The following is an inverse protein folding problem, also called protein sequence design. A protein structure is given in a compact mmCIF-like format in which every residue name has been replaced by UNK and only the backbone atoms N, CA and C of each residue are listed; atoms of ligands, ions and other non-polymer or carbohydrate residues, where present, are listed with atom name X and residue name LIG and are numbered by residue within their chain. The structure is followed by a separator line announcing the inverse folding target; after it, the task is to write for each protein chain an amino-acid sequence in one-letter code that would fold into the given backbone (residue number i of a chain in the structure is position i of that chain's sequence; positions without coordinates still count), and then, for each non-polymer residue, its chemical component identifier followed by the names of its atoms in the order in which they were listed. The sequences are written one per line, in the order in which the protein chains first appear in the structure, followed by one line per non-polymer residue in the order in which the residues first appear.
data_IF_579965701242
#
_entry.id   IF_579965701242
#
_cell.length_a   1.000
_cell.length_b   1.000
_cell.length_c   1.000
_cell.angle_alpha   90.00
_cell.angle_beta   90.00
_cell.angle_gamma   90.00
#
_symmetry.space_group_name_H-M   'P 1'
#
loop_
_entity.id
_entity.type
_entity.pdbx_description
1 polymer ?
#
# COMPACT_ATOMS: atom_id res chain seq x y z
N UNK A 1 3.30 -3.31 -22.10
CA UNK A 1 3.75 -4.10 -20.32
C UNK A 1 2.52 -3.92 -19.24
N UNK A 2 2.16 -2.38 -19.21
CA UNK A 2 1.84 -1.59 -17.66
C UNK A 2 -0.05 -2.35 -17.90
N UNK A 3 -0.75 -2.94 -19.10
CA UNK A 3 -1.77 -3.71 -18.98
C UNK A 3 -1.84 -4.82 -17.63
N UNK A 4 -0.96 -5.68 -18.59
CA UNK A 4 -0.42 -7.35 -17.93
C UNK A 4 -0.44 -7.09 -16.51
N UNK A 5 0.68 -6.15 -15.76
CA UNK A 5 0.44 -5.62 -14.67
C UNK A 5 -0.57 -5.81 -14.04
N UNK A 6 -1.66 -4.69 -14.23
CA UNK A 6 -2.85 -4.47 -13.93
C UNK A 6 -3.64 -5.71 -13.68
N UNK A 7 -3.56 -6.60 -14.75
CA UNK A 7 -4.55 -7.70 -14.51
C UNK A 7 -3.54 -8.74 -13.83
N UNK A 8 -2.18 -8.92 -13.68
CA UNK A 8 -1.74 -9.52 -12.50
C UNK A 8 -1.98 -9.07 -11.32
N UNK A 9 -1.90 -8.25 -10.77
CA UNK A 9 -2.71 -8.05 -9.36
C UNK A 9 -4.04 -7.57 -9.06
N UNK A 10 -4.66 -7.26 -10.69
CA UNK A 10 -6.49 -7.76 -10.20
C UNK A 10 -6.64 -6.38 -9.31
N UNK A 11 -8.09 -6.45 -8.92
CA UNK A 11 -8.46 -5.58 -8.51
C UNK A 11 -8.43 -5.09 -6.72
N UNK A 12 -7.99 -6.18 -6.71
CA UNK A 12 -8.31 -6.53 -5.14
C UNK A 12 -7.02 -6.79 -4.44
N UNK A 13 -6.09 -6.62 -3.04
CA UNK A 13 -5.43 -7.25 -2.66
C UNK A 13 -5.11 -7.17 -1.11
N UNK A 14 -4.46 -7.37 -0.19
CA UNK A 14 -4.53 -7.26 0.80
C UNK A 14 -3.27 -6.49 1.44
N UNK A 15 -3.25 -5.53 2.59
CA UNK A 15 -2.13 -4.51 2.85
C UNK A 15 -2.28 -5.34 4.05
N UNK A 16 -0.67 -5.45 4.64
CA UNK A 16 -1.03 -6.38 5.73
C UNK A 16 0.62 -5.77 6.88
N UNK A 17 0.46 -5.69 7.82
CA UNK A 17 2.07 -5.61 9.02
C UNK A 17 2.64 -6.95 9.24
N UNK A 18 1.33 -7.78 9.56
CA UNK A 18 1.38 -9.28 9.97
C UNK A 18 2.14 -10.02 9.10
N UNK A 19 1.71 -9.80 8.06
CA UNK A 19 2.34 -11.03 6.42
C UNK A 19 3.82 -10.26 6.45
N UNK A 20 4.14 -9.13 6.81
CA UNK A 20 5.86 -9.33 7.14
C UNK A 20 6.95 -10.00 8.44
N UNK A 21 6.24 -10.46 9.04
CA UNK A 21 6.97 -11.19 10.29
C UNK A 21 8.54 -11.79 9.54
N UNK A 22 9.70 -11.74 10.52
CA UNK A 22 11.07 -12.06 10.31
C UNK A 22 10.94 -13.29 11.33
N UNK A 23 9.91 -13.70 12.11
CA UNK A 23 10.08 -15.16 13.15
C UNK A 23 10.12 -16.29 12.23
N UNK A 24 10.72 -16.85 12.43
CA UNK A 24 10.73 -18.37 11.70
C UNK A 24 9.73 -19.37 12.20
N UNK A 25 9.50 -19.29 13.18
CA UNK A 25 8.22 -19.88 14.19
C UNK A 25 6.54 -19.44 13.41
N UNK A 26 6.87 -18.03 12.47
CA UNK A 26 5.24 -17.70 11.91
C UNK A 26 5.46 -18.06 10.36
N UNK A 27 6.53 -18.43 9.92
CA UNK A 27 6.74 -19.08 8.44
C UNK A 27 5.53 -20.12 8.41
N UNK A 28 5.28 -20.70 8.98
CA UNK A 28 3.82 -21.61 8.90
C UNK A 28 2.49 -20.87 8.31
N UNK A 29 2.07 -20.05 9.15
CA UNK A 29 1.39 -19.08 9.85
C UNK A 29 0.89 -18.05 8.64
N UNK A 30 2.11 -17.63 8.16
CA UNK A 30 2.33 -16.58 7.15
C UNK A 30 1.87 -17.37 5.72
N UNK A 31 2.28 -18.88 5.09
CA UNK A 31 2.23 -19.35 4.35
C UNK A 31 1.26 -19.71 4.00
N UNK A 32 0.52 -20.64 5.18
CA UNK A 32 -1.09 -20.86 5.19
C UNK A 32 -1.86 -19.17 5.04
N UNK A 33 -1.56 -18.22 5.61
CA UNK A 33 -2.26 -17.35 5.18
C UNK A 33 -2.27 -16.71 3.86
N UNK A 34 -1.06 -16.60 2.82
CA UNK A 34 -0.69 -16.20 1.76
C UNK A 34 -2.00 -17.04 0.71
N UNK A 35 -1.14 -18.62 0.85
CA UNK A 35 -2.35 -19.39 0.29
C UNK A 35 -3.96 -19.05 0.17
N UNK A 36 -4.37 -18.96 1.57
CA UNK A 36 -5.89 -18.88 1.54
C UNK A 36 -6.23 -17.54 0.92
N UNK A 37 -5.17 -16.20 1.19
CA UNK A 37 -5.22 -14.49 0.31
C UNK A 37 -5.80 -15.28 -1.31
N UNK A 38 -4.69 -16.22 -1.63
CA UNK A 38 -4.88 -16.52 -3.27
C UNK A 38 -6.23 -17.72 -3.58
N UNK A 39 -6.78 -18.34 -2.41
CA UNK A 39 -7.69 -18.56 -2.75
C UNK A 39 -9.30 -17.92 -2.80
N UNK A 40 -9.16 -17.33 -2.33
CA UNK A 40 -9.99 -16.16 -1.81
C UNK A 40 -10.29 -14.83 -3.46
N UNK A 41 -8.97 -15.47 -3.83
CA UNK A 41 -9.52 -14.74 -5.62
C UNK A 41 -8.74 -13.15 -5.25
N UNK A 42 -8.05 -12.85 -3.92
CA UNK A 42 -7.25 -11.79 -4.08
C UNK A 42 -5.98 -12.02 -5.17
N UNK A 43 -5.92 -10.90 -5.86
CA UNK A 43 -4.55 -10.75 -6.42
C UNK A 43 -3.33 -10.21 -6.38
N UNK A 44 -3.31 -9.70 -5.38
CA UNK A 44 -1.66 -8.81 -4.50
C UNK A 44 -1.74 -9.20 -3.15
N UNK A 45 -0.31 -8.95 -2.58
CA UNK A 45 -0.29 -8.65 -1.03
C UNK A 45 0.93 -7.36 -1.39
N UNK A 46 0.51 -6.47 -0.24
CA UNK A 46 1.06 -5.34 -0.06
C UNK A 46 1.96 -5.43 1.51
N UNK A 47 2.72 -5.92 1.41
CA UNK A 47 4.05 -6.22 3.13
C UNK A 47 3.95 -4.44 3.38
N UNK A 48 3.23 -4.28 4.30
CA UNK A 48 3.27 -2.95 4.90
C UNK A 48 4.25 -2.45 6.35
N UNK A 49 4.26 -1.52 6.01
CA UNK A 49 5.89 -1.03 7.23
C UNK A 49 7.39 -1.23 6.07
N UNK A 50 8.04 -1.42 7.04
CA UNK A 50 9.64 -1.29 6.30
C UNK A 50 9.46 -2.97 5.82
N UNK A 51 9.62 -3.21 4.70
CA UNK A 51 9.85 -4.58 4.40
C UNK A 51 10.98 -4.98 2.71
N UNK A 52 10.78 -5.68 2.80
CA UNK A 52 12.32 -6.26 1.90
C UNK A 52 11.50 -7.86 0.64
N UNK A 53 12.66 -7.88 0.03
CA UNK A 53 12.68 -9.40 -1.00
C UNK A 53 12.31 -10.68 0.22
N UNK A 54 13.52 -10.30 1.01
CA UNK A 54 13.48 -11.33 2.18
C UNK A 54 12.01 -11.85 2.87
N UNK A 55 11.50 -10.69 2.82
CA UNK A 55 9.83 -10.61 3.44
C UNK A 55 8.62 -11.43 2.48
N UNK A 56 8.91 -11.36 1.26
CA UNK A 56 8.22 -11.64 0.23
C UNK A 56 8.39 -13.22 -0.43
N UNK A 57 9.32 -13.67 -0.02
CA UNK A 57 10.08 -14.96 -0.36
C UNK A 57 9.09 -15.87 0.25
N UNK A 58 8.85 -15.80 1.56
CA UNK A 58 7.55 -17.13 1.61
C UNK A 58 6.55 -17.37 1.59
N UNK A 59 6.08 -15.92 1.25
CA UNK A 59 4.49 -15.54 1.03
C UNK A 59 4.54 -16.40 -0.65
N UNK A 60 5.31 -15.99 -1.86
CA UNK A 60 5.58 -15.98 -3.04
C UNK A 60 5.81 -17.73 -3.17
N UNK A 61 6.66 -18.14 -2.52
CA UNK A 61 6.85 -19.72 -2.52
C UNK A 61 5.74 -20.46 -1.93
N UNK A 62 4.33 -20.03 -1.66
CA UNK A 62 3.56 -20.76 -0.93
C UNK A 62 1.82 -21.06 -1.95
N UNK A 63 2.87 -19.93 -2.61
CA UNK A 63 1.27 -19.46 -4.06
C UNK A 63 2.10 -19.57 -5.09
N UNK A 64 0.94 -19.63 -6.25
CA UNK A 64 0.81 -19.97 -7.68
C UNK A 64 1.07 -18.61 -8.45
N UNK A 65 0.29 -17.80 -8.17
CA UNK A 65 -0.02 -16.51 -9.01
C UNK A 65 -0.07 -15.18 -8.21
N UNK A 66 -0.40 -15.56 -6.79
CA UNK A 66 -0.37 -14.23 -6.05
C UNK A 66 1.02 -13.29 -6.34
N UNK A 67 0.87 -12.19 -6.25
CA UNK A 67 1.93 -10.71 -6.70
C UNK A 67 1.57 -10.59 -5.23
N UNK A 68 3.30 -10.23 -4.47
CA UNK A 68 3.27 -9.60 -3.24
C UNK A 68 4.59 -8.09 -3.41
N UNK A 69 4.30 -7.71 -2.90
CA UNK A 69 4.96 -6.10 -3.51
C UNK A 69 5.51 -5.54 -1.58
N UNK A 70 6.54 -5.24 -1.54
CA UNK A 70 6.83 -4.36 -0.53
C UNK A 70 6.02 -2.90 -0.59
N UNK A 71 5.21 -2.28 0.47
CA UNK A 71 4.49 -1.16 0.82
C UNK A 71 4.72 -0.25 2.35
N UNK A 72 5.67 -0.14 2.30
CA UNK A 72 7.13 0.07 1.70
C UNK A 72 8.57 -0.64 1.92
N UNK A 73 9.37 -0.52 0.84
CA UNK A 73 10.79 -0.42 0.91
C UNK A 73 11.44 1.17 1.60
N UNK A 74 12.00 0.97 2.25
CA UNK A 74 12.19 2.32 3.21
C UNK A 74 13.49 2.59 2.07
N UNK A 75 14.32 3.85 1.17
CA UNK A 75 15.27 3.96 0.75
C UNK A 75 16.79 4.61 1.60
N UNK A 76 15.85 4.99 2.85
CA UNK A 76 17.08 5.19 4.08
C UNK A 76 17.55 4.06 4.81
N UNK A 77 16.91 2.67 4.19
CA UNK A 77 17.29 1.57 4.94
C UNK A 77 17.56 -0.02 4.65
N UNK A 78 17.31 0.67 3.11
CA UNK A 78 17.92 -0.25 1.90
C UNK A 78 18.71 0.12 0.60
N UNK A 79 20.18 -0.21 0.95
CA UNK A 79 20.69 0.34 -0.57
C UNK A 79 20.59 -0.46 -1.46
N UNK A 80 20.42 0.03 -3.21
CA UNK A 80 20.13 -0.14 -4.37
C UNK A 80 21.22 -1.45 -4.58
N UNK A 81 22.42 -1.77 -4.05
CA UNK A 81 22.87 -2.74 -4.17
C UNK A 81 22.81 -3.89 -3.42
N UNK A 82 21.71 -3.83 -2.28
CA UNK A 82 21.43 -4.79 -1.71
C UNK A 82 20.35 -5.26 -2.12
N UNK A 83 19.34 -4.38 -2.81
CA UNK A 83 18.31 -4.35 -3.25
C UNK A 83 17.87 -5.55 -4.63
N UNK A 84 19.06 -4.82 -5.59
CA UNK A 84 19.15 -5.55 -6.55
C UNK A 84 19.22 -7.04 -6.70
N UNK A 85 20.59 -7.51 -6.13
CA UNK A 85 20.56 -8.67 -6.22
C UNK A 85 19.33 -9.96 -4.99
N UNK A 86 19.00 -9.22 -4.94
CA UNK A 86 17.35 -9.75 -3.50
C UNK A 86 16.43 -9.89 -4.67
N UNK A 87 16.07 -8.48 -5.15
CA UNK A 87 15.09 -8.78 -6.84
C UNK A 87 15.48 -9.63 -7.61
N UNK A 88 16.49 -9.72 -8.26
CA UNK A 88 16.87 -10.72 -9.19
C UNK A 88 16.99 -12.33 -9.08
N UNK A 89 17.43 -12.75 -7.40
CA UNK A 89 17.09 -13.87 -7.40
C UNK A 89 15.63 -14.54 -6.86
N UNK A 90 14.96 -14.13 -7.10
CA UNK A 90 13.34 -13.72 -5.99
C UNK A 90 12.80 -13.74 -8.01
N UNK A 91 13.13 -12.63 -8.94
CA UNK A 91 12.73 -12.89 -10.04
C UNK A 91 12.55 -14.01 -11.04
N UNK A 92 13.88 -14.65 -10.46
CA UNK A 92 14.40 -15.22 -11.60
C UNK A 92 14.10 -16.90 -11.25
N UNK A 93 13.61 -16.90 -9.90
CA UNK A 93 12.65 -18.28 -9.03
C UNK A 93 11.31 -18.02 -9.28
N UNK A 94 10.63 -16.94 -9.29
CA UNK A 94 8.92 -16.53 -9.39
C UNK A 94 9.22 -15.12 -10.38
N UNK A 95 8.82 -15.58 -11.73
CA UNK A 95 9.22 -14.40 -12.00
C UNK A 95 7.58 -13.51 -12.34
N UNK A 96 7.65 -12.31 -12.52
CA UNK A 96 6.72 -11.06 -12.44
C UNK A 96 5.96 -10.97 -11.02
N UNK A 97 6.31 -11.97 -10.11
CA UNK A 97 5.68 -11.85 -8.86
C UNK A 97 5.76 -10.93 -7.94
N UNK A 98 6.87 -10.72 -8.06
CA UNK A 98 7.40 -9.25 -6.83
C UNK A 98 7.69 -7.86 -7.57
N UNK A 99 7.10 -7.20 -6.51
CA UNK A 99 7.02 -5.91 -6.68
C UNK A 99 7.52 -4.91 -5.95
N UNK A 100 8.46 -4.00 -6.37
CA UNK A 100 9.58 -3.18 -5.18
C UNK A 100 8.67 -2.18 -5.29
N UNK A 101 7.90 -1.65 -4.28
CA UNK A 101 7.47 -0.38 -3.37
C UNK A 101 8.21 0.27 -2.58
N UNK A 102 9.07 1.46 -3.00
CA UNK A 102 9.73 2.45 -1.99
C UNK A 102 8.82 3.76 -1.99
N UNK A 103 9.76 4.22 -0.94
CA UNK A 103 9.32 5.38 0.08
C UNK A 103 10.38 5.53 0.27
N UNK A 104 10.09 7.24 0.77
CA UNK A 104 10.92 7.90 1.54
C UNK A 104 10.71 7.92 2.71
N UNK A 105 9.74 7.22 3.37
CA UNK A 105 9.39 6.98 4.96
C UNK A 105 8.98 8.30 5.66
N UNK A 106 9.63 8.86 6.61
CA UNK A 106 9.19 10.23 7.65
C UNK A 106 10.65 10.30 8.37
N UNK A 107 10.48 11.80 8.48
CA UNK A 107 12.17 12.62 9.11
C UNK A 107 11.93 11.94 10.15
N UNK A 108 10.77 11.61 11.59
CA UNK A 108 10.79 11.15 12.72
C UNK A 108 11.41 9.63 12.91
N UNK A 109 11.57 9.16 11.83
CA UNK A 109 12.06 7.81 11.70
C UNK A 109 13.17 7.54 11.09
N UNK A 110 14.16 8.38 10.69
CA UNK A 110 15.09 8.17 9.67
C UNK A 110 16.12 9.19 10.72
N UNK A 111 17.33 8.88 11.32
CA UNK A 111 18.69 9.84 11.30
C UNK A 111 19.07 10.73 10.57
N UNK A 112 19.30 10.34 9.36
CA UNK A 112 19.82 11.11 8.15
C UNK A 112 18.61 11.55 7.39
N UNK A 113 17.74 11.97 7.34
CA UNK A 113 16.66 12.57 6.60
C UNK A 113 16.73 13.78 6.33
N UNK A 114 17.27 13.74 4.80
CA UNK A 114 17.21 15.05 3.73
C UNK A 114 16.96 14.80 2.04
N UNK A 115 16.79 16.05 1.86
CA UNK A 115 16.42 16.23 0.39
C UNK A 115 15.28 15.15 0.00
N UNK A 116 14.25 14.69 0.59
CA UNK A 116 13.68 12.79 0.21
C UNK A 116 13.67 12.93 -1.05
N UNK A 117 13.28 13.65 -2.10
CA UNK A 117 12.99 13.41 -3.28
C UNK A 117 14.26 13.49 -4.26
N UNK A 118 15.18 14.18 -4.21
CA UNK A 118 16.44 13.82 -4.25
C UNK A 118 17.29 12.70 -4.25
N UNK A 119 17.05 12.32 -2.95
CA UNK A 119 17.42 10.90 -2.42
C UNK A 119 16.41 9.81 -3.06
N UNK A 120 15.74 10.44 -3.22
CA UNK A 120 14.63 8.93 -3.70
C UNK A 120 15.14 9.07 -5.93
N UNK A 121 15.57 10.20 -6.10
CA UNK A 121 15.70 9.74 -7.76
C UNK A 121 17.42 8.94 -7.37
N UNK A 122 18.41 9.44 -6.71
CA UNK A 122 19.47 9.04 -6.75
C UNK A 122 19.38 7.34 -6.41
N UNK A 123 18.48 7.30 -5.43
CA UNK A 123 18.08 5.38 -4.89
C UNK A 123 17.57 5.10 -6.38
N UNK A 124 16.79 5.37 -6.92
CA UNK A 124 16.23 4.81 -8.61
C UNK A 124 16.99 4.85 -9.53
N UNK A 125 18.10 5.98 -10.03
CA UNK A 125 19.18 5.60 -10.24
C UNK A 125 20.16 4.30 -9.94
N UNK A 126 20.28 4.41 -8.83
CA UNK A 126 21.16 2.90 -7.99
C UNK A 126 20.41 1.76 -8.50
N UNK A 127 19.16 1.59 -8.72
CA UNK A 127 18.63 0.48 -8.59
C UNK A 127 18.72 0.43 -10.15
N UNK A 128 18.26 1.23 -11.26
CA UNK A 128 18.97 1.36 -12.47
C UNK A 128 19.98 0.70 -12.94
N UNK A 129 21.13 1.13 -12.20
CA UNK A 129 22.62 0.27 -12.04
C UNK A 129 22.59 -1.33 -11.55
N UNK A 130 21.42 -1.54 -10.59
CA UNK A 130 21.67 -2.56 -9.75
C UNK A 130 21.05 -3.68 -10.85
N UNK A 131 20.31 -3.43 -12.02
CA UNK A 131 19.68 -4.31 -13.07
C UNK A 131 17.94 -3.71 -12.23
N UNK A 132 17.40 -3.74 -11.88
CA UNK A 132 15.84 -3.63 -11.49
C UNK A 132 15.23 -2.84 -12.17
N UNK A 133 14.01 -3.59 -13.26
CA UNK A 133 13.45 -2.60 -13.94
C UNK A 133 12.82 -1.90 -13.40
N UNK A 134 12.19 -1.05 -13.99
CA UNK A 134 11.13 0.48 -13.97
C UNK A 134 10.17 -0.47 -13.68
N UNK A 135 9.34 -1.39 -14.75
CA UNK A 135 8.12 -1.92 -14.60
C UNK A 135 8.01 -3.07 -13.13
N UNK A 136 9.12 -3.15 -12.21
CA UNK A 136 8.86 -3.68 -11.19
C UNK A 136 9.08 -3.14 -10.06
N UNK A 137 8.90 -1.40 -10.22
CA UNK A 137 8.98 -0.48 -9.48
C UNK A 137 8.06 0.06 -8.81
N UNK A 138 7.40 0.38 -7.87
CA UNK A 138 6.01 1.29 -7.53
C UNK A 138 6.84 2.50 -6.31
N UNK A 139 6.08 3.77 -6.66
CA UNK A 139 6.53 4.62 -5.44
C UNK A 139 5.48 5.28 -4.49
N UNK A 140 5.32 5.07 -3.61
CA UNK A 140 4.36 5.62 -2.25
C UNK A 140 4.63 7.13 -2.75
N UNK A 141 3.70 7.48 -3.39
CA UNK A 141 3.41 9.28 -4.20
C UNK A 141 2.63 9.66 -3.71
N UNK A 142 2.73 11.02 -3.02
CA UNK A 142 1.40 11.76 -2.45
C UNK A 142 1.14 13.23 -3.22
N UNK A 143 2.25 13.80 -3.67
CA UNK A 143 2.30 15.06 -3.74
C UNK A 143 2.96 14.78 -5.52
N UNK A 144 2.18 15.91 -6.06
CA UNK A 144 2.57 16.44 -7.48
C UNK A 144 4.13 15.42 -8.35
N UNK A 145 5.18 16.00 -7.48
CA UNK A 145 6.37 15.86 -7.98
C UNK A 145 6.35 14.48 -7.85
N UNK A 146 6.46 13.89 -6.79
CA UNK A 146 6.66 11.89 -6.65
C UNK A 146 5.37 11.92 -7.52
N UNK A 147 4.41 12.18 -8.11
CA UNK A 147 3.75 11.05 -9.44
C UNK A 147 4.11 11.62 -10.21
N UNK A 148 4.75 12.22 -10.79
CA UNK A 148 5.55 12.48 -11.71
C UNK A 148 6.85 11.38 -12.01
N UNK A 149 7.24 11.76 -10.79
CA UNK A 149 8.62 10.65 -10.43
C UNK A 149 7.80 9.06 -11.27
N UNK A 150 6.54 8.66 -10.31
CA UNK A 150 6.17 7.44 -10.49
C UNK A 150 5.40 7.22 -11.75
N UNK A 151 5.40 8.25 -13.23
CA UNK A 151 5.30 7.72 -14.08
C UNK A 151 5.92 7.61 -14.73
N UNK A 152 7.31 8.48 -14.62
CA UNK A 152 8.74 8.53 -15.34
C UNK A 152 9.75 7.43 -15.42
N UNK A 153 9.47 6.93 -14.13
CA UNK A 153 10.78 5.88 -13.64
C UNK A 153 10.06 4.39 -12.70
N UNK A 154 8.89 4.33 -13.12
CA UNK A 154 8.15 3.44 -12.24
C UNK A 154 6.94 2.97 -13.03
N UNK A 155 6.40 1.60 -12.88
CA UNK A 155 5.52 1.03 -13.29
C UNK A 155 4.10 2.02 -12.75
N UNK A 156 3.95 2.46 -11.69
CA UNK A 156 2.98 3.38 -11.10
C UNK A 156 2.99 3.94 -9.64
N UNK A 157 2.37 4.05 -9.10
CA UNK A 157 1.83 4.52 -7.46
C UNK A 157 1.29 3.75 -6.71
N UNK A 158 1.95 3.80 -5.36
CA UNK A 158 1.17 3.40 -4.05
C UNK A 158 0.72 4.07 -3.21
N UNK A 159 0.06 4.92 -3.63
CA UNK A 159 -0.26 5.78 -2.02
C UNK A 159 -1.04 5.25 -1.34
N UNK A 160 -0.69 5.69 -0.03
CA UNK A 160 -1.07 5.41 1.35
C UNK A 160 -1.80 6.47 2.05
N UNK A 161 -3.08 6.13 2.84
CA UNK A 161 -3.77 7.03 3.03
C UNK A 161 -4.18 8.17 2.59
N UNK A 162 -5.28 8.07 1.59
CA UNK A 162 -5.99 8.75 0.63
C UNK A 162 -7.10 8.81 0.57
N UNK A 163 -8.00 9.74 -0.54
CA UNK A 163 -9.31 9.87 -0.51
C UNK A 163 -9.21 9.37 -1.81
N UNK A 164 -10.62 9.69 -2.48
CA UNK A 164 -11.07 9.66 -3.96
C UNK A 164 -10.47 10.83 -4.62
N UNK A 165 -10.55 11.66 -4.06
CA UNK A 165 -10.09 13.11 -4.96
C UNK A 165 -8.59 13.22 -5.22
N UNK A 166 -7.81 12.66 -4.14
CA UNK A 166 -6.44 12.55 -4.31
C UNK A 166 -6.16 11.86 -5.04
N UNK A 167 -6.84 10.58 -5.37
CA UNK A 167 -6.59 9.29 -6.23
C UNK A 167 -7.44 9.58 -7.85
N UNK A 168 -8.40 10.60 -8.06
CA UNK A 168 -8.27 11.36 -9.17
C UNK A 168 -7.48 12.19 -9.46
N UNK A 169 -7.10 12.97 -8.73
CA UNK A 169 -5.49 14.18 -9.16
C UNK A 169 -4.55 13.12 -9.39
N UNK A 170 -3.92 12.07 -8.79
CA UNK A 170 -2.91 11.30 -8.99
C UNK A 170 -3.13 10.27 -10.38
N UNK A 171 -4.00 10.24 -10.99
CA UNK A 171 -4.70 9.63 -12.03
C UNK A 171 -4.49 10.61 -13.21
N UNK A 172 -4.67 11.93 -12.99
CA UNK A 172 -4.89 13.03 -13.83
C UNK A 172 -3.35 13.26 -14.19
N UNK A 173 -2.30 13.13 -13.41
CA UNK A 173 -0.85 13.55 -13.05
C UNK A 173 -0.11 11.88 -14.06
N UNK A 174 -0.19 10.63 -13.36
CA UNK A 174 0.20 9.99 -13.89
C UNK A 174 -0.25 9.29 -15.57
N UNK A 175 -1.12 9.60 -16.09
CA UNK A 175 -1.96 9.46 -16.98
C UNK A 175 -2.65 7.68 -17.15
N UNK A 176 -2.96 6.98 -18.07
CA UNK A 176 -4.00 6.08 -17.63
C UNK A 176 -2.71 4.42 -17.95
N UNK A 177 -1.70 4.63 -18.55
CA UNK A 177 -1.05 3.32 -18.54
C UNK A 177 -0.07 3.08 -17.50
N UNK A 178 0.44 3.60 -16.45
CA UNK A 178 0.77 3.56 -14.49
C UNK A 178 -0.20 3.12 -13.90
N UNK A 179 0.42 1.98 -12.92
CA UNK A 179 -0.81 1.36 -12.11
C UNK A 179 -0.55 2.16 -11.17
N UNK A 180 -1.92 2.56 -10.68
CA UNK A 180 -2.50 3.68 -9.42
C UNK A 180 -3.53 2.57 -8.35
N UNK A 181 -3.05 2.33 -7.39
CA UNK A 181 -3.17 1.22 -6.30
C UNK A 181 -2.88 2.03 -4.91
N UNK A 182 -4.02 2.43 -4.65
CA UNK A 182 -4.08 3.34 -3.20
C UNK A 182 -4.50 2.14 -2.16
N UNK A 183 -3.99 2.54 -0.90
CA UNK A 183 -4.16 1.40 0.33
C UNK A 183 -5.33 2.10 0.76
N UNK A 184 -6.68 1.28 1.20
CA UNK A 184 -7.58 1.89 1.72
C UNK A 184 -7.69 1.04 3.16
N UNK A 185 -8.16 1.71 4.41
CA UNK A 185 -8.12 1.44 5.45
C UNK A 185 -10.15 0.89 5.80
N UNK A 186 -10.27 -0.65 5.88
CA UNK A 186 -11.66 -0.58 5.68
C UNK A 186 -11.63 -1.13 7.65
N UNK A 187 -12.82 -0.60 7.65
CA UNK A 187 -13.34 -1.21 9.27
C UNK A 187 -14.77 -1.28 9.49
N UNK A 188 -14.83 -2.57 9.46
CA UNK A 188 -16.03 -3.34 9.42
C UNK A 188 -17.13 -3.31 10.69
N UNK A 189 -16.89 -1.93 11.22
CA UNK A 189 -18.07 -1.78 11.98
C UNK A 189 -19.40 -0.66 11.81
N UNK A 190 -20.33 -1.15 12.32
CA UNK A 190 -21.61 -0.47 11.77
C UNK A 190 -21.93 0.72 12.83
N UNK A 191 -21.28 0.61 14.31
CA UNK A 191 -21.44 1.57 15.29
C UNK A 191 -20.73 3.08 14.68
N UNK A 192 -21.55 4.62 14.16
CA UNK A 192 -20.47 5.16 13.45
C UNK A 192 -19.40 6.24 14.67
N UNK A 193 -19.46 5.54 15.94
CA UNK A 193 -18.64 6.29 17.23
C UNK A 193 -17.40 5.02 17.09
N UNK A 194 -17.73 3.98 17.32
CA UNK A 194 -17.07 3.36 17.64
C UNK A 194 -15.76 2.65 16.04
N UNK A 195 -16.63 2.93 14.83
CA UNK A 195 -15.42 3.18 13.70
C UNK A 195 -14.81 4.42 13.61
N UNK A 196 -15.25 5.34 14.20
CA UNK A 196 -14.67 6.72 14.21
C UNK A 196 -13.42 6.59 15.11
N UNK A 197 -13.68 5.94 16.13
CA UNK A 197 -12.79 5.97 17.32
C UNK A 197 -11.65 4.69 16.96
N UNK A 198 -12.20 3.65 15.58
CA UNK A 198 -10.62 2.77 15.35
C UNK A 198 -10.34 3.71 14.33
N UNK A 199 -11.04 4.64 13.56
CA UNK A 199 -9.60 5.44 12.37
C UNK A 199 -9.41 6.71 13.08
N UNK A 200 -9.41 7.18 14.34
CA UNK A 200 -8.70 8.27 15.06
C UNK A 200 -7.68 7.38 15.70
N UNK A 201 -7.48 6.25 16.30
CA UNK A 201 -6.53 5.47 17.06
C UNK A 201 -5.93 5.38 15.89
N UNK A 202 -5.97 4.96 14.81
CA UNK A 202 -5.43 4.64 13.50
C UNK A 202 -4.40 6.16 13.20
N UNK A 203 -5.25 7.06 12.58
CA UNK A 203 -4.51 8.35 12.17
C UNK A 203 -3.66 9.38 13.48
N UNK A 204 -3.91 8.97 14.56
CA UNK A 204 -2.87 9.34 15.34
C UNK A 204 -1.63 9.03 15.32
N UNK A 205 -1.33 7.97 14.65
CA UNK A 205 0.37 7.78 14.01
C UNK A 205 0.85 8.64 13.07
N UNK A 206 0.04 8.85 12.41
CA UNK A 206 -0.10 10.00 10.48
C UNK A 206 0.10 11.14 11.42
N UNK A 207 -1.12 11.73 11.59
CA UNK A 207 -1.79 13.20 11.99
C UNK A 207 -0.21 14.03 12.08
N UNK A 208 0.79 13.27 13.01
CA UNK A 208 2.18 14.08 13.22
C UNK A 208 3.07 13.97 12.39
N UNK A 209 2.47 13.89 11.04
CA UNK A 209 3.68 13.36 10.04
C UNK A 209 3.18 14.51 8.89
N UNK A 210 4.13 15.35 8.48
CA UNK A 210 3.89 16.74 7.33
C UNK A 210 3.73 16.29 6.11
N UNK A 211 4.10 14.69 5.70
CA UNK A 211 3.80 14.45 4.47
C UNK A 211 2.09 14.22 4.30
N UNK A 212 1.19 13.83 5.31
CA UNK A 212 0.10 13.36 5.47
C UNK A 212 -0.78 14.32 5.38
N UNK A 213 -0.28 15.19 6.73
CA UNK A 213 -1.63 16.58 6.89
C UNK A 213 -1.30 17.63 5.56
N UNK A 214 0.12 17.52 4.96
CA UNK A 214 0.35 18.64 3.50
C UNK A 214 -0.54 18.35 2.73
N UNK A 215 -0.70 16.85 2.75
CA UNK A 215 -1.66 15.94 1.53
C UNK A 215 -2.81 16.51 1.80
N UNK A 216 -3.71 16.28 3.18
CA UNK A 216 -5.01 16.80 3.38
C UNK A 216 -5.41 18.02 3.10
N UNK A 217 -4.57 18.89 3.59
CA UNK A 217 -4.49 20.35 3.58
C UNK A 217 -4.71 20.89 1.65
N UNK A 218 -3.73 19.64 0.83
CA UNK A 218 -3.88 20.30 -0.87
C UNK A 218 -5.09 19.59 -1.27
N UNK A 219 -5.83 18.82 -0.49
CA UNK A 219 -6.84 18.26 -1.11
C UNK A 219 -8.08 18.44 -0.21
N UNK A 220 -8.24 19.94 0.17
CA UNK A 220 -9.49 20.44 0.82
C UNK A 220 -9.51 20.36 2.38
N UNK A 221 -8.88 19.77 3.07
CA UNK A 221 -8.84 19.62 4.44
C UNK A 221 -8.46 20.80 5.19
N UNK A 222 -8.85 21.08 6.54
CA UNK A 222 -8.17 21.95 7.32
C UNK A 222 -7.97 21.95 8.39
N UNK A 223 -7.22 23.17 8.90
CA UNK A 223 -6.06 22.69 10.10
C UNK A 223 -7.09 22.10 11.27
N UNK A 224 -8.39 22.71 11.28
CA UNK A 224 -9.66 22.18 11.95
C UNK A 224 -9.73 20.65 11.65
N UNK A 225 -9.85 20.23 11.11
CA UNK A 225 -10.08 19.18 10.03
C UNK A 225 -8.93 17.71 11.02
N UNK A 226 -7.91 18.53 11.07
CA UNK A 226 -6.40 17.63 11.74
C UNK A 226 -6.83 17.44 12.95
N UNK A 227 -7.27 18.13 13.97
CA UNK A 227 -6.93 18.29 15.25
C UNK A 227 -7.64 17.50 15.71
N UNK A 228 -7.56 17.17 17.39
CA UNK A 228 -8.13 15.97 17.95
C UNK A 228 -8.23 14.32 17.41
N UNK A 229 -7.10 14.02 16.86
CA UNK A 229 -6.94 13.20 16.17
C UNK A 229 -8.32 12.99 14.46
N UNK A 230 -8.32 13.72 14.66
CA UNK A 230 -9.28 13.97 12.99
C UNK A 230 -11.02 13.96 13.20
N UNK A 231 -11.26 15.01 12.44
CA UNK A 231 -12.53 15.50 12.27
C UNK A 231 -13.24 14.32 11.71
N UNK A 232 -14.83 14.16 11.86
CA UNK A 232 -15.63 13.51 11.38
C UNK A 232 -15.30 13.51 10.03
N UNK A 233 -15.19 14.48 9.20
CA UNK A 233 -15.46 14.83 7.94
C UNK A 233 -14.24 13.93 7.12
N UNK A 234 -12.73 14.32 8.07
CA UNK A 234 -11.60 13.46 7.33
C UNK A 234 -11.65 11.79 7.49
N UNK A 235 -11.93 11.71 9.12
CA UNK A 235 -12.43 10.11 9.05
C UNK A 235 -13.09 9.16 8.00
N UNK A 236 -14.86 10.04 7.97
CA UNK A 236 -14.99 9.36 6.77
C UNK A 236 -15.16 9.96 5.49
N UNK A 237 -13.62 10.40 5.01
CA UNK A 237 -13.09 10.80 3.51
C UNK A 237 -12.00 9.67 3.58
N UNK A 238 -11.48 9.71 4.52
CA UNK A 238 -10.33 8.29 4.66
C UNK A 238 -10.46 7.02 4.48
N UNK A 239 -11.32 6.54 5.20
CA UNK A 239 -11.62 4.98 5.78
C UNK A 239 -12.98 4.63 5.21
N UNK A 240 -13.17 3.48 4.46
CA UNK A 240 -14.44 2.50 4.03
C UNK A 240 -14.61 1.84 5.64
N UNK A 241 -15.69 2.49 6.16
CA UNK A 241 -16.38 2.01 7.74
C UNK A 241 -18.26 1.77 7.06
N UNK A 242 -18.34 0.73 7.91
CA UNK A 242 -19.89 0.48 8.22
C UNK A 242 -20.30 -1.10 7.82
N UNK A 243 -21.36 -1.26 7.34
CA UNK A 243 -22.07 -2.73 6.80
C UNK A 243 -21.51 -2.77 5.29
N UNK A 244 -21.61 -3.92 4.67
CA UNK A 244 -21.52 -4.35 3.10
C UNK A 244 -21.48 -3.01 2.15
N UNK A 245 -22.53 -2.63 2.44
CA UNK A 245 -23.08 -1.74 1.23
C UNK A 245 -22.48 -0.48 1.48
N UNK A 246 -21.93 0.14 2.48
CA UNK A 246 -21.10 1.49 3.02
C UNK A 246 -19.78 1.19 2.30
N UNK A 247 -19.03 -0.09 2.93
CA UNK A 247 -17.49 -0.27 2.38
C UNK A 247 -17.69 -0.44 0.69
N UNK A 248 -18.49 -1.14 0.56
CA UNK A 248 -18.48 -1.13 -1.03
C UNK A 248 -18.86 0.40 -2.11
N UNK A 249 -19.37 0.79 -1.91
CA UNK A 249 -19.90 2.65 -2.06
C UNK A 249 -18.44 3.10 -2.10
N UNK A 250 -17.47 3.00 -0.87
CA UNK A 250 -16.46 3.58 0.06
C UNK A 250 -15.40 2.98 -1.96
N UNK A 251 -15.46 1.86 -1.97
CA UNK A 251 -14.21 1.10 -3.01
C UNK A 251 -15.04 2.10 -4.14
N UNK A 252 -15.83 1.45 -4.68
CA UNK A 252 -16.79 2.58 -5.63
C UNK A 252 -16.00 3.35 -6.11
N UNK A 253 -16.16 4.15 -5.19
CA UNK A 253 -15.88 6.11 -5.64
C UNK A 253 -13.89 6.22 -5.99
N UNK A 254 -13.19 5.02 -5.45
CA UNK A 254 -12.09 4.95 -5.23
C UNK A 254 -11.42 4.42 -7.12
N UNK A 255 -12.48 3.67 -7.09
CA UNK A 255 -12.35 2.96 -8.63
C UNK A 255 -12.96 4.17 -9.66
N UNK A 256 -14.07 4.65 -9.18
CA UNK A 256 -14.51 6.03 -10.60
C UNK A 256 -13.24 7.10 -10.42
N UNK A 257 -12.65 6.93 -9.14
CA UNK A 257 -11.22 8.04 -9.54
C UNK A 257 -10.01 7.51 -10.15
N UNK A 258 -10.35 6.54 -10.44
CA UNK A 258 -9.46 6.01 -11.30
C UNK A 258 -8.24 5.24 -11.09
N UNK A 259 -8.60 4.47 -9.46
CA UNK A 259 -7.43 3.05 -8.74
C UNK A 259 -7.75 2.38 -9.82
N UNK A 260 -7.08 1.40 -10.50
CA UNK A 260 -6.52 0.37 -10.99
C UNK A 260 -6.51 -0.63 -10.32
N UNK A 261 -6.27 -0.44 -8.87
CA UNK A 261 -6.19 -1.52 -7.89
C UNK A 261 -6.36 -0.79 -6.26
N UNK A 262 -6.86 -1.50 -5.48
CA UNK A 262 -6.93 -1.24 -4.11
C UNK A 262 -6.12 -2.38 -3.20
N UNK A 263 -5.44 -2.12 -2.58
CA UNK A 263 -4.42 -2.41 -1.38
C UNK A 263 -5.71 -2.17 0.25
N UNK A 264 -6.60 -3.12 0.16
CA UNK A 264 -7.25 -3.19 1.74
C UNK A 264 -6.33 -3.25 2.64
N UNK A 265 -6.34 -2.60 3.67
CA UNK A 265 -6.21 -2.68 4.98
C UNK A 265 -7.38 -2.88 6.21
N UNK A 266 -7.24 -3.89 6.94
CA UNK A 266 -8.44 -4.45 7.80
C UNK A 266 -8.30 -3.58 9.21
N UNK A 267 -8.88 -3.18 9.50
CA UNK A 267 -8.11 -2.13 10.85
C UNK A 267 -9.84 -2.44 11.97
N UNK A 268 -9.92 -3.52 12.68
CA UNK A 268 -10.93 -4.26 13.49
C UNK A 268 -10.50 -4.27 14.98
N UNK A 269 -9.67 -3.74 15.58
CA UNK A 269 -8.74 -2.94 16.61
C UNK A 269 -8.04 -3.93 17.22
N UNK A 270 -8.00 -5.10 16.55
CA UNK A 270 -6.53 -6.35 17.04
C UNK A 270 -5.20 -5.52 16.97
N UNK A 271 -4.35 -6.32 16.98
CA UNK A 271 -2.52 -6.20 17.46
C UNK A 271 -2.62 -5.73 15.52
N UNK A 272 -1.99 -4.91 15.33
CA UNK A 272 -1.41 -4.35 14.14
C UNK A 272 -0.74 -5.65 12.89
N UNK A 273 -0.06 -6.41 13.76
CA UNK A 273 0.22 -7.72 13.40
C UNK A 273 -0.38 -9.00 13.62
N UNK A 274 -1.50 -8.97 13.87
CA UNK A 274 -2.47 -9.74 13.74
C UNK A 274 -3.09 -10.10 12.14
N UNK A 275 -3.14 -11.17 12.02
CA UNK A 275 -3.73 -11.69 10.70
C UNK A 275 -5.63 -11.75 10.47
N UNK A 276 -6.18 -10.78 10.07
CA UNK A 276 -7.34 -10.74 10.73
C UNK A 276 -7.94 -11.35 9.31
N UNK A 277 -7.52 -13.02 9.29
CA UNK A 277 -8.01 -13.79 7.71
C UNK A 277 -9.79 -14.25 8.33
N UNK A 278 -10.48 -14.03 9.06
CA UNK A 278 -11.89 -13.59 9.21
C UNK A 278 -12.73 -12.67 8.12
N UNK A 279 -12.00 -11.14 8.93
CA UNK A 279 -11.87 -10.54 7.72
C UNK A 279 -11.82 -10.28 6.61
N UNK A 280 -10.73 -11.11 6.24
CA UNK A 280 -10.23 -11.04 4.67
C UNK A 280 -11.42 -12.20 3.67
N UNK A 281 -12.07 -12.94 4.55
CA UNK A 281 -12.47 -14.11 3.91
C UNK A 281 -14.15 -13.15 3.46
N UNK A 282 -14.67 -12.24 4.56
CA UNK A 282 -16.00 -11.81 4.82
C UNK A 282 -15.57 -10.81 3.81
N UNK A 283 -14.50 -10.05 3.14
CA UNK A 283 -14.56 -8.86 2.15
C UNK A 283 -14.56 -9.41 1.17
N UNK A 284 -13.94 -10.82 0.76
CA UNK A 284 -14.01 -11.54 -0.34
C UNK A 284 -14.92 -12.15 -0.98
N UNK A 285 -16.47 -12.73 -0.06
CA UNK A 285 -17.21 -12.76 -0.05
C UNK A 285 -18.08 -11.70 -0.61
N UNK A 286 -17.96 -10.23 -0.30
CA UNK A 286 -18.56 -8.93 -0.57
C UNK A 286 -18.04 -8.47 -1.93
N UNK A 287 -16.68 -8.66 -2.46
CA UNK A 287 -16.05 -8.36 -3.57
C UNK A 287 -15.48 -8.85 -4.58
N UNK A 288 -15.60 -10.17 -4.22
CA UNK A 288 -14.84 -11.41 -5.74
C UNK A 288 -15.89 -12.57 -5.51
N UNK A 289 -16.86 -12.70 -4.43
CA UNK A 289 -17.96 -13.58 -4.82
C UNK A 289 -19.21 -13.16 -5.75
#
# INVERSE_FOLDING_TARGET
MTTALKETVGRYGIWSVGLRSEDPDRRGELAEAAAELEELGYGAVWLGGNSSAANAAPLIEATSKLTVGTSIQSIWQHEPDAAGPAFADLESAHPGRFLLGLGVSHAKRVEQYARPYSALVAHLDGLDAAGVPADRRLLAALGPKSLRLARDRAAGSIPYLVTPEHTAHAREILGEAPLLAPELGVIPETDPSRARALAREFLGIYLPLPNYTNNFLRHGFTEDDLSDGGSDRLVDALFAWGDETAIRAKIDAFFKAGADHLALQVLDGEHRDALPRKAWRDLAAVLLG
#
